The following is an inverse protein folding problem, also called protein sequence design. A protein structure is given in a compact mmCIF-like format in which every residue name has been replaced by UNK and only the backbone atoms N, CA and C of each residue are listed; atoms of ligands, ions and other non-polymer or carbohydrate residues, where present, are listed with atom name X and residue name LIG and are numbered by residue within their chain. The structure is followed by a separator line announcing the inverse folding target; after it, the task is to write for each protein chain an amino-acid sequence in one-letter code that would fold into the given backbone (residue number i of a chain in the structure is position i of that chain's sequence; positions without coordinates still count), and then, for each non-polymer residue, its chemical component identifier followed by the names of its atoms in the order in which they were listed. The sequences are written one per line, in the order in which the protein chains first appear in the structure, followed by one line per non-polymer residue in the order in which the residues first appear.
data_IF_167382859677
#
_entry.id   IF_167382859677
#
_cell.length_a   1.000
_cell.length_b   1.000
_cell.length_c   1.000
_cell.angle_alpha   90.00
_cell.angle_beta   90.00
_cell.angle_gamma   90.00
#
_symmetry.space_group_name_H-M   'P 1'
#
loop_
_entity.id
_entity.type
_entity.pdbx_description
1 polymer ?
#
# COMPACT_ATOMS: atom_id res chain seq x y z
N UNK A 1 15.67 34.57 17.12
CA UNK A 1 15.78 34.19 18.49
C UNK A 1 16.00 33.24 18.59
N UNK A 2 15.12 31.84 18.44
CA UNK A 2 15.02 30.56 17.84
C UNK A 2 16.18 30.10 17.41
N UNK A 3 16.64 30.88 16.25
CA UNK A 3 18.08 30.01 15.44
C UNK A 3 18.90 29.89 16.27
N UNK A 4 19.17 31.12 17.23
CA UNK A 4 20.84 30.92 18.14
C UNK A 4 20.40 30.14 19.23
N UNK A 5 19.04 29.83 19.76
CA UNK A 5 18.55 28.92 21.01
C UNK A 5 19.06 27.64 20.62
N UNK A 6 18.99 27.02 19.12
CA UNK A 6 19.25 25.43 18.76
C UNK A 6 21.04 25.42 18.83
N UNK A 7 21.86 26.57 18.91
CA UNK A 7 23.15 25.67 19.03
C UNK A 7 23.38 25.91 20.66
N UNK A 8 22.82 26.46 21.73
CA UNK A 8 22.51 26.28 22.88
C UNK A 8 23.50 25.12 23.80
N UNK A 9 24.62 24.90 24.36
CA UNK A 9 24.99 23.56 25.41
C UNK A 9 24.53 23.31 26.21
N UNK A 10 23.20 24.03 26.71
CA UNK A 10 22.09 23.42 27.68
C UNK A 10 21.24 22.93 26.97
N UNK A 11 21.13 21.64 27.43
CA UNK A 11 20.16 20.41 27.14
C UNK A 11 18.38 21.47 27.02
N UNK A 12 18.19 21.81 28.42
CA UNK A 12 16.94 22.43 29.06
C UNK A 12 16.47 23.28 27.59
N UNK A 13 17.43 24.16 27.15
CA UNK A 13 17.57 25.38 26.38
C UNK A 13 17.10 24.60 25.08
N UNK A 14 18.00 23.63 25.01
CA UNK A 14 17.63 23.01 23.20
C UNK A 14 16.13 22.16 23.40
N UNK A 15 15.64 21.34 24.16
CA UNK A 15 14.55 20.54 24.52
C UNK A 15 13.39 21.95 23.87
N UNK A 16 13.45 23.06 24.92
CA UNK A 16 12.47 24.09 24.74
C UNK A 16 12.73 24.95 23.64
N UNK A 17 14.02 25.11 22.89
CA UNK A 17 13.89 25.82 21.81
C UNK A 17 13.22 25.07 20.52
N UNK A 18 13.64 23.63 20.90
CA UNK A 18 13.55 22.64 19.85
C UNK A 18 11.68 22.53 19.75
N UNK A 19 11.36 22.05 20.72
CA UNK A 19 9.41 22.30 21.35
C UNK A 19 9.17 23.39 20.48
N UNK A 20 9.45 24.59 20.98
CA UNK A 20 9.01 25.96 20.34
C UNK A 20 8.72 25.73 18.75
N UNK A 21 10.00 25.46 18.06
CA UNK A 21 10.37 25.27 16.52
C UNK A 21 9.65 24.26 16.01
N UNK A 22 8.79 23.34 16.75
CA UNK A 22 7.84 22.44 16.24
C UNK A 22 6.42 22.60 16.32
N UNK A 23 5.89 23.52 17.27
CA UNK A 23 4.90 24.16 17.30
C UNK A 23 5.03 25.63 16.20
N UNK A 24 5.66 26.03 15.50
CA UNK A 24 6.17 27.18 14.45
C UNK A 24 5.50 26.38 13.23
N UNK A 25 6.35 25.15 13.20
CA UNK A 25 6.09 24.59 11.99
C UNK A 25 4.81 23.65 11.57
N UNK A 26 4.39 23.59 12.77
CA UNK A 26 3.09 22.59 12.90
C UNK A 26 1.78 23.69 12.17
N UNK A 27 1.35 23.50 10.67
CA UNK A 27 0.73 23.88 10.28
C UNK A 27 0.96 24.38 8.82
N UNK A 28 0.60 25.31 8.14
CA UNK A 28 1.02 25.22 6.79
C UNK A 28 2.26 25.69 6.09
N UNK A 29 2.13 25.51 4.75
CA UNK A 29 3.38 25.68 4.16
C UNK A 29 4.36 27.60 4.52
N UNK A 30 3.13 28.40 4.38
CA UNK A 30 4.18 29.46 4.95
C UNK A 30 5.09 29.43 6.31
N UNK A 31 4.31 28.48 6.87
CA UNK A 31 5.22 28.87 8.75
C UNK A 31 5.83 27.99 8.16
N UNK A 32 6.44 26.82 7.73
CA UNK A 32 7.39 26.00 7.75
C UNK A 32 8.50 26.59 6.74
N UNK A 33 8.06 27.26 5.82
CA UNK A 33 8.52 28.20 4.88
C UNK A 33 9.53 29.55 5.83
N UNK A 34 8.37 30.09 6.87
CA UNK A 34 9.44 30.77 7.87
C UNK A 34 10.60 30.55 8.80
N UNK A 35 10.17 29.02 8.80
CA UNK A 35 11.22 28.18 9.59
C UNK A 35 12.55 27.56 9.03
N UNK A 36 12.74 27.34 7.48
CA UNK A 36 12.86 26.95 6.66
C UNK A 36 14.22 28.11 6.47
N UNK A 37 13.31 29.52 5.92
CA UNK A 37 13.91 30.99 5.62
C UNK A 37 15.00 31.53 7.13
N UNK A 38 14.68 30.84 8.55
CA UNK A 38 15.36 31.49 9.41
C UNK A 38 16.81 30.24 9.94
N UNK A 39 16.99 29.13 8.80
CA UNK A 39 18.25 29.07 8.33
C UNK A 39 18.37 27.59 9.41
N UNK A 40 17.24 27.46 10.11
CA UNK A 40 17.01 26.02 11.20
C UNK A 40 16.89 24.60 11.04
N UNK A 41 17.01 24.57 9.51
CA UNK A 41 16.56 22.90 9.34
C UNK A 41 17.81 21.71 9.49
N UNK A 42 19.06 22.47 9.23
CA UNK A 42 20.31 21.62 8.99
C UNK A 42 20.38 21.58 10.44
N UNK A 43 20.49 22.56 11.50
CA UNK A 43 20.62 22.42 13.71
C UNK A 43 19.65 21.25 13.55
N UNK A 44 18.65 21.09 12.79
CA UNK A 44 17.61 20.45 13.41
C UNK A 44 18.05 18.88 13.28
N UNK A 45 18.18 18.89 12.11
CA UNK A 45 18.97 17.62 11.46
C UNK A 45 20.12 16.90 12.11
N UNK A 46 21.12 17.97 12.37
CA UNK A 46 22.31 17.55 13.49
C UNK A 46 21.49 16.83 14.47
N UNK A 47 20.95 17.63 15.26
CA UNK A 47 20.23 17.08 16.47
C UNK A 47 19.57 15.92 17.02
N UNK A 48 18.86 15.34 15.36
CA UNK A 48 18.77 14.23 15.40
C UNK A 48 19.49 13.10 16.05
N UNK A 49 20.48 13.20 15.64
CA UNK A 49 21.74 12.37 16.43
C UNK A 49 22.11 12.81 17.75
N UNK A 50 21.41 13.83 18.40
CA UNK A 50 21.92 14.03 20.04
C UNK A 50 21.82 12.83 21.16
N UNK A 51 22.80 12.97 21.66
CA UNK A 51 23.25 11.88 22.82
C UNK A 51 21.72 11.95 23.73
N UNK A 52 21.02 12.89 24.10
CA UNK A 52 19.40 12.99 24.95
C UNK A 52 18.32 13.04 23.54
N UNK A 53 17.66 11.50 24.21
CA UNK A 53 16.58 11.29 23.71
C UNK A 53 15.33 12.62 23.35
N UNK A 54 15.89 13.23 24.70
CA UNK A 54 14.90 14.47 25.18
C UNK A 54 14.68 15.75 23.84
N UNK A 55 16.04 15.65 24.01
CA UNK A 55 16.26 16.74 22.48
C UNK A 55 16.12 16.26 21.24
N UNK A 56 16.71 14.99 20.97
CA UNK A 56 16.08 14.27 19.88
C UNK A 56 14.30 13.90 19.61
N UNK A 57 13.48 14.29 20.49
CA UNK A 57 11.95 13.84 19.87
C UNK A 57 12.15 15.36 19.49
N UNK A 58 11.72 16.39 19.65
CA UNK A 58 11.62 17.79 19.05
C UNK A 58 11.60 18.23 18.23
N UNK A 59 13.67 17.66 18.07
CA UNK A 59 13.84 17.85 16.59
C UNK A 59 13.11 17.06 15.82
N UNK A 60 12.75 15.96 15.97
CA UNK A 60 12.33 14.93 15.02
C UNK A 60 11.01 15.52 14.36
N UNK A 61 10.29 15.75 15.66
CA UNK A 61 8.89 16.59 15.66
C UNK A 61 8.60 17.61 14.77
N UNK A 62 9.64 18.20 14.96
CA UNK A 62 9.98 19.52 13.62
C UNK A 62 10.92 19.34 12.18
N UNK A 63 11.41 18.19 12.75
CA UNK A 63 11.92 17.62 11.00
C UNK A 63 10.58 17.06 10.41
N UNK A 64 9.96 16.01 10.87
CA UNK A 64 8.80 15.67 10.68
C UNK A 64 7.68 16.79 10.56
N UNK A 65 7.09 17.95 10.86
CA UNK A 65 6.07 18.99 10.11
C UNK A 65 6.60 19.53 9.16
N UNK A 66 8.18 19.61 8.74
CA UNK A 66 8.80 20.28 7.72
C UNK A 66 8.45 19.32 6.45
N UNK A 67 8.88 18.45 6.42
CA UNK A 67 8.79 17.36 5.61
C UNK A 67 6.88 16.98 4.98
N UNK A 68 6.09 17.78 5.97
CA UNK A 68 4.36 17.43 5.29
C UNK A 68 4.40 18.82 4.60
N UNK A 69 5.18 19.01 4.34
CA UNK A 69 5.12 20.52 3.51
C UNK A 69 5.30 20.20 1.80
N UNK A 70 5.72 20.84 0.65
CA UNK A 70 5.70 20.88 -0.50
C UNK A 70 6.97 20.07 -0.69
N UNK A 71 6.95 19.37 -2.11
CA UNK A 71 8.11 18.86 -2.57
C UNK A 71 9.36 19.55 -2.59
N UNK A 72 9.96 21.49 -2.54
CA UNK A 72 10.80 21.84 -2.48
C UNK A 72 11.13 21.98 -0.79
N UNK A 73 10.48 22.05 0.15
CA UNK A 73 10.78 22.21 1.43
C UNK A 73 10.96 20.97 2.28
N UNK A 74 10.54 19.59 1.88
CA UNK A 74 10.87 18.30 2.16
C UNK A 74 12.57 18.34 1.19
N UNK A 75 12.18 18.34 0.19
CA UNK A 75 14.05 18.55 -0.45
C UNK A 75 14.90 19.25 0.37
N UNK A 76 14.72 20.78 1.10
CA UNK A 76 15.69 21.49 2.26
C UNK A 76 15.74 19.96 2.95
N UNK A 77 15.12 19.25 3.50
CA UNK A 77 15.22 18.82 4.77
C UNK A 77 16.10 17.29 3.85
N UNK A 78 15.73 16.93 2.68
CA UNK A 78 16.69 15.78 2.56
C UNK A 78 18.54 16.21 2.43
N UNK A 79 18.29 17.21 1.62
CA UNK A 79 20.08 18.00 1.35
C UNK A 79 20.75 18.81 2.19
N UNK A 80 19.94 18.53 3.80
CA UNK A 80 21.11 18.61 5.36
C UNK A 80 20.90 17.10 5.89
N UNK A 81 20.74 16.12 4.36
CA UNK A 81 21.45 14.94 5.22
C UNK A 81 20.40 13.47 6.05
N UNK A 82 19.27 14.32 6.50
CA UNK A 82 18.53 13.76 7.07
C UNK A 82 18.05 12.52 7.09
N UNK A 83 18.03 12.16 6.10
CA UNK A 83 17.95 10.00 5.85
C UNK A 83 18.44 9.57 6.14
N UNK A 84 19.93 9.59 6.80
CA UNK A 84 21.09 8.65 7.27
C UNK A 84 20.51 8.29 8.98
N UNK A 85 20.54 9.96 9.05
CA UNK A 85 19.96 10.08 10.85
C UNK A 85 18.37 9.35 11.38
N UNK A 86 17.56 9.40 10.04
CA UNK A 86 16.14 9.35 10.04
C UNK A 86 16.64 7.65 10.41
N UNK A 87 17.42 6.70 8.83
CA UNK A 87 17.55 5.46 9.20
C UNK A 87 18.32 5.18 10.80
N UNK A 88 19.24 5.82 11.46
CA UNK A 88 19.40 5.31 12.46
C UNK A 88 18.51 5.39 14.02
N UNK A 89 17.51 6.23 13.23
CA UNK A 89 16.31 6.43 14.96
C UNK A 89 15.25 5.17 14.34
N UNK A 90 15.09 4.66 12.68
CA UNK A 90 14.57 3.18 12.82
C UNK A 90 14.92 2.23 14.26
N UNK A 91 15.94 2.08 14.44
CA UNK A 91 16.72 1.09 15.59
C UNK A 91 17.13 1.98 17.02
N UNK A 92 15.46 3.06 17.33
CA UNK A 92 15.81 3.32 18.44
C UNK A 92 15.55 2.63 19.24
N UNK A 93 15.53 2.70 21.18
CA UNK A 93 14.78 1.56 22.07
C UNK A 93 13.83 2.44 22.11
N UNK A 94 13.42 3.74 21.69
CA UNK A 94 12.12 4.50 22.35
C UNK A 94 11.00 4.10 21.41
N UNK A 95 10.10 3.58 21.36
CA UNK A 95 9.14 3.37 20.36
C UNK A 95 8.47 4.49 20.02
N UNK A 96 8.14 5.72 20.64
CA UNK A 96 8.05 7.14 20.48
C UNK A 96 8.63 7.78 19.03
N UNK A 97 9.71 7.28 19.21
CA UNK A 97 11.47 7.87 18.27
C UNK A 97 10.89 7.21 16.94
N UNK A 98 11.00 5.98 17.11
CA UNK A 98 10.98 4.75 16.08
C UNK A 98 9.49 4.77 15.30
N UNK A 99 8.59 5.41 15.84
CA UNK A 99 6.70 5.59 15.24
C UNK A 99 7.19 6.80 14.67
N UNK A 100 7.92 7.77 15.28
CA UNK A 100 8.04 9.26 14.52
C UNK A 100 8.70 9.35 13.75
N UNK A 101 9.67 8.83 13.41
CA UNK A 101 10.61 8.23 12.01
C UNK A 101 9.94 8.01 11.36
N UNK A 102 9.38 6.51 11.04
CA UNK A 102 8.52 6.52 10.65
C UNK A 102 7.42 7.48 9.86
N UNK A 103 6.57 7.83 10.27
CA UNK A 103 5.97 9.15 10.22
C UNK A 103 6.61 9.91 9.47
N UNK A 104 7.70 10.63 9.48
CA UNK A 104 8.76 11.66 8.59
C UNK A 104 9.17 10.54 7.78
N UNK A 105 9.34 9.66 7.55
CA UNK A 105 9.93 8.84 5.98
C UNK A 105 8.54 8.82 5.46
N UNK A 106 7.06 8.88 5.66
CA UNK A 106 6.46 8.58 5.08
C UNK A 106 5.95 10.04 3.92
N UNK A 107 6.34 11.15 4.79
CA UNK A 107 6.00 11.89 4.48
C UNK A 107 6.74 12.22 3.17
N UNK A 108 8.11 12.08 3.50
CA UNK A 108 9.53 12.29 2.24
C UNK A 108 8.72 10.93 1.48
N UNK A 109 8.35 9.80 1.52
CA UNK A 109 8.00 8.87 0.47
C UNK A 109 6.91 9.28 -0.11
N UNK A 110 5.34 10.10 0.50
CA UNK A 110 4.66 11.00 -0.40
C UNK A 110 5.29 11.95 -1.06
N UNK A 111 6.24 12.42 -1.38
CA UNK A 111 6.85 13.57 -2.51
C UNK A 111 6.77 12.23 -3.89
N UNK A 112 7.84 13.03 -4.47
CA UNK A 112 8.31 12.68 -5.59
C UNK A 112 8.91 11.31 -6.17
N UNK A 113 8.94 11.11 -7.08
CA UNK A 113 9.82 9.98 -7.71
C UNK A 113 11.36 9.88 -7.22
N UNK A 114 12.07 11.14 -7.48
CA UNK A 114 13.28 10.89 -6.48
C UNK A 114 13.54 11.90 -5.10
N UNK A 115 12.49 11.59 -4.33
CA UNK A 115 12.91 11.44 -3.08
C UNK A 115 12.25 10.54 -2.51
N UNK A 116 11.76 9.69 -3.07
CA UNK A 116 11.65 7.81 -2.64
C UNK A 116 12.87 7.45 -3.13
N UNK A 117 13.02 7.53 -4.21
CA UNK A 117 14.65 7.20 -4.84
C UNK A 117 15.70 7.66 -3.52
N UNK A 118 16.26 8.93 -3.28
CA UNK A 118 16.78 9.27 -2.13
C UNK A 118 16.50 8.09 -1.41
N UNK A 119 15.19 8.07 -0.88
CA UNK A 119 14.92 7.32 1.12
C UNK A 119 15.50 5.13 0.03
N UNK A 120 15.01 5.21 -1.04
CA UNK A 120 15.68 3.84 -1.51
C UNK A 120 17.67 3.80 -1.35
N UNK A 121 17.67 5.04 -1.95
CA UNK A 121 19.90 4.77 -1.55
C UNK A 121 20.26 4.78 -0.92
N UNK A 122 19.25 5.78 0.82
CA UNK A 122 19.72 5.51 2.18
C UNK A 122 19.26 4.48 2.71
N UNK A 123 19.18 3.72 2.25
CA UNK A 123 18.76 1.46 2.68
C UNK A 123 18.33 1.99 3.45
N UNK A 124 17.13 3.07 3.41
CA UNK A 124 15.79 2.89 4.65
C UNK A 124 15.04 1.98 4.36
N UNK A 125 14.20 1.76 3.45
CA UNK A 125 13.17 0.31 3.10
C UNK A 125 13.55 -0.98 3.66
N UNK A 126 14.56 -1.88 3.85
CA UNK A 126 14.58 -2.77 4.87
C UNK A 126 14.58 -2.47 5.95
N UNK A 127 14.83 -1.93 7.14
CA UNK A 127 14.49 -1.53 8.26
C UNK A 127 13.05 -1.44 8.57
N UNK A 128 12.34 -0.55 7.64
CA UNK A 128 11.33 -0.05 7.55
C UNK A 128 10.23 -1.37 7.26
N UNK A 129 10.30 -2.17 6.42
CA UNK A 129 10.06 -3.51 6.12
C UNK A 129 9.53 -4.29 7.26
N UNK A 130 10.67 -4.53 8.34
CA UNK A 130 11.32 -5.33 9.43
C UNK A 130 10.43 -4.21 10.29
N UNK A 131 10.56 -2.57 10.87
CA UNK A 131 9.10 -1.96 11.67
C UNK A 131 7.68 -2.79 11.26
N UNK A 132 7.44 -2.49 10.02
CA UNK A 132 6.28 -2.92 9.43
C UNK A 132 5.87 -4.36 9.75
N UNK A 133 6.51 -5.36 9.71
CA UNK A 133 6.35 -6.43 9.70
C UNK A 133 6.52 -7.04 11.62
N UNK A 134 7.14 -5.91 12.63
CA UNK A 134 7.67 -6.54 14.21
C UNK A 134 7.07 -5.93 14.86
N UNK A 135 7.20 -4.22 14.53
CA UNK A 135 6.67 -3.19 15.59
C UNK A 135 5.61 -2.98 16.28
N UNK A 136 5.21 -2.30 17.01
CA UNK A 136 4.47 -2.17 17.44
C UNK A 136 2.69 -1.53 16.68
N UNK A 137 1.62 -2.15 16.84
CA UNK A 137 0.40 -1.37 16.14
C UNK A 137 0.85 -0.21 15.55
N UNK A 138 0.95 1.20 16.77
CA UNK A 138 1.26 2.44 16.35
C UNK A 138 2.31 2.45 15.24
N UNK A 139 3.25 2.10 15.42
CA UNK A 139 4.84 2.14 14.50
C UNK A 139 4.18 1.53 12.67
N UNK A 140 4.12 0.34 13.16
CA UNK A 140 3.66 -0.56 12.00
C UNK A 140 2.33 0.31 11.41
N UNK A 141 1.60 1.79 11.89
CA UNK A 141 0.47 1.51 10.91
C UNK A 141 1.75 3.03 9.97
N UNK A 142 2.89 3.89 11.20
CA UNK A 142 3.40 4.88 10.07
C UNK A 142 4.19 4.10 8.69
N UNK A 143 4.52 2.96 9.32
CA UNK A 143 5.58 1.76 8.23
C UNK A 143 4.58 1.85 6.81
N UNK A 144 3.38 1.60 7.27
CA UNK A 144 2.72 0.95 6.17
C UNK A 144 2.19 2.30 5.65
N UNK A 145 1.98 3.53 5.99
CA UNK A 145 2.32 4.81 4.95
C UNK A 145 3.16 4.79 4.41
N UNK A 146 4.62 5.02 4.78
CA UNK A 146 5.80 4.94 4.19
C UNK A 146 6.10 3.95 3.19
N UNK A 147 5.73 2.63 3.31
CA UNK A 147 5.72 2.06 2.23
C UNK A 147 5.23 1.62 0.92
N UNK A 148 4.14 1.71 1.04
CA UNK A 148 2.01 2.14 0.32
C UNK A 148 2.97 3.33 -0.21
N UNK A 149 2.79 4.33 0.17
CA UNK A 149 3.32 5.98 0.01
C UNK A 149 4.90 5.64 -1.22
N UNK A 150 5.89 5.05 -0.85
CA UNK A 150 6.61 4.55 -2.11
C UNK A 150 6.32 3.91 -2.77
N UNK A 151 5.52 2.92 -3.09
CA UNK A 151 4.73 2.10 -4.38
C UNK A 151 4.17 3.67 -5.40
N UNK A 152 3.65 4.72 -4.82
CA UNK A 152 2.97 5.44 -5.75
C UNK A 152 3.77 5.71 -7.18
N UNK A 153 5.37 5.78 -6.74
CA UNK A 153 6.62 6.41 -7.92
C UNK A 153 6.44 5.43 -8.88
N UNK A 154 5.88 4.02 -8.88
CA UNK A 154 6.16 2.61 -9.60
C UNK A 154 5.88 2.94 -11.00
N UNK A 155 4.77 3.56 -11.03
CA UNK A 155 4.31 3.91 -12.78
C UNK A 155 4.94 4.64 -13.36
N UNK A 156 6.05 4.99 -12.56
CA UNK A 156 6.92 6.21 -13.78
C UNK A 156 8.25 5.35 -13.72
N UNK A 157 8.49 5.16 -12.39
CA UNK A 157 9.79 4.18 -12.17
C UNK A 157 9.38 2.60 -11.40
N UNK A 158 9.00 1.85 -12.16
CA UNK A 158 8.62 0.07 -12.01
C UNK A 158 10.20 -0.43 -11.37
N UNK A 159 11.39 -0.04 -11.74
CA UNK A 159 12.91 -0.51 -10.60
C UNK A 159 12.10 -0.21 -9.26
N UNK A 160 11.57 0.78 -8.59
CA UNK A 160 11.46 0.94 -7.10
C UNK A 160 10.73 0.36 -6.98
N UNK A 161 9.27 0.01 -7.63
CA UNK A 161 8.46 -1.09 -6.95
C UNK A 161 9.25 -2.44 -7.10
N UNK A 162 10.12 -2.47 -8.13
CA UNK A 162 10.72 -4.29 -8.19
C UNK A 162 12.00 -4.40 -6.91
N UNK A 163 12.64 -3.01 -5.91
CA UNK A 163 13.19 -3.23 -5.32
C UNK A 163 12.32 -3.16 -3.69
N UNK A 164 11.31 -2.62 -3.82
CA UNK A 164 10.18 -3.29 -2.71
C UNK A 164 9.90 -4.46 -2.51
N UNK A 165 9.65 -4.97 -3.67
CA UNK A 165 8.99 -6.35 -3.39
C UNK A 165 10.32 -7.17 -2.92
N UNK A 166 11.37 -6.96 -3.93
CA UNK A 166 12.38 -7.61 -3.43
C UNK A 166 13.07 -7.82 -2.06
N UNK A 167 12.75 -6.47 -1.23
CA UNK A 167 13.23 -6.59 0.05
C UNK A 167 11.95 -6.98 0.71
N UNK A 168 10.76 -7.59 0.31
CA UNK A 168 9.98 -8.61 1.12
C UNK A 168 8.19 -7.59 1.46
N UNK A 169 8.18 -6.58 1.03
CA UNK A 169 6.97 -5.43 1.42
C UNK A 169 5.62 -6.78 1.28
N UNK A 170 5.65 -7.45 0.35
CA UNK A 170 3.91 -7.94 0.20
C UNK A 170 3.59 -8.44 1.44
N UNK A 171 4.47 -9.60 2.11
CA UNK A 171 3.45 -10.15 3.20
C UNK A 171 2.89 -9.28 4.30
N UNK A 172 3.85 -8.37 5.12
CA UNK A 172 3.64 -7.64 6.11
C UNK A 172 2.26 -6.67 5.45
N UNK A 173 2.23 -5.91 4.20
CA UNK A 173 1.36 -5.34 3.52
C UNK A 173 -0.14 -6.02 3.67
N UNK A 174 -0.03 -7.07 3.36
CA UNK A 174 -1.20 -8.61 3.34
C UNK A 174 -1.68 -8.42 4.57
N UNK A 175 -0.66 -8.46 5.38
CA UNK A 175 -1.01 -8.91 6.99
C UNK A 175 -1.70 -8.28 7.66
N UNK A 176 -1.62 -6.98 7.44
CA UNK A 176 -2.38 -5.40 7.97
C UNK A 176 -3.89 -5.96 7.47
N UNK A 177 -4.02 -6.51 6.22
CA UNK A 177 -5.82 -6.69 5.72
C UNK A 177 -6.57 -6.97 6.74
N UNK A 178 -5.95 -7.69 7.50
CA UNK A 178 -6.90 -7.87 8.40
C UNK A 178 -6.98 -7.30 10.32
N UNK A 179 -6.63 -5.82 9.94
CA UNK A 179 -6.35 -4.87 10.89
C UNK A 179 -7.61 -3.98 11.59
N UNK A 180 -8.08 -3.77 12.87
CA UNK A 180 -9.30 -2.78 12.85
C UNK A 180 -8.91 -1.79 12.27
N UNK A 181 -8.33 -1.20 11.54
CA UNK A 181 -7.78 0.23 11.22
C UNK A 181 -8.57 0.20 9.76
N UNK A 182 -9.42 0.89 9.31
CA UNK A 182 -10.28 0.57 7.93
C UNK A 182 -9.27 1.71 6.85
N UNK A 183 -8.53 2.86 7.99
CA UNK A 183 -7.41 3.44 6.19
C UNK A 183 -6.52 2.67 6.49
N UNK A 184 -5.87 1.90 7.49
CA UNK A 184 -4.45 1.07 7.33
C UNK A 184 -4.92 0.50 6.54
N UNK A 185 -6.10 -0.06 6.13
CA UNK A 185 -6.33 -1.60 5.15
C UNK A 185 -6.37 -0.60 3.38
N UNK A 186 -6.86 0.74 3.66
CA UNK A 186 -6.93 1.31 2.40
C UNK A 186 -5.81 1.37 1.80
N UNK A 187 -4.79 2.07 2.93
CA UNK A 187 -3.48 2.28 2.39
C UNK A 187 -2.96 0.72 1.89
N UNK A 188 -2.87 -0.21 2.61
CA UNK A 188 -2.33 -1.16 2.47
C UNK A 188 -2.71 -1.68 1.00
N UNK A 189 -4.09 -1.91 0.88
CA UNK A 189 -4.78 -2.30 -0.18
C UNK A 189 -3.82 -1.19 -1.81
N UNK A 190 -3.95 0.28 -1.21
CA UNK A 190 -3.55 1.02 -2.63
C UNK A 190 -1.50 0.91 -2.75
N UNK A 191 -1.37 0.23 -1.71
CA UNK A 191 0.06 -0.37 -2.30
C UNK A 191 0.09 -1.56 -2.81
N UNK A 192 -0.44 -2.64 -2.79
CA UNK A 192 -0.73 -3.75 -3.08
C UNK A 192 -1.49 -3.72 -4.50
N UNK A 193 -2.00 -2.70 -4.93
CA UNK A 193 -2.96 -2.57 -5.89
C UNK A 193 -1.68 -2.10 -7.23
N UNK A 194 -0.61 -0.89 -6.67
CA UNK A 194 0.49 -0.40 -7.24
C UNK A 194 1.60 -1.21 -7.63
N UNK A 195 2.18 -2.41 -6.67
CA UNK A 195 2.73 -3.32 -6.58
C UNK A 195 1.83 -4.25 -8.16
N UNK A 196 0.92 -4.72 -8.21
CA UNK A 196 0.26 -5.31 -9.09
C UNK A 196 -0.02 -5.04 -10.60
N UNK A 197 -0.22 -3.82 -10.47
CA UNK A 197 0.22 -2.81 -11.63
C UNK A 197 1.28 -3.17 -12.24
N UNK A 198 2.74 -2.51 -11.53
CA UNK A 198 3.95 -2.98 -12.04
C UNK A 198 4.06 -4.19 -12.43
N UNK A 199 3.29 -5.19 -12.00
CA UNK A 199 3.66 -6.75 -12.39
C UNK A 199 2.91 -7.39 -13.44
N UNK A 200 2.00 -6.08 -13.72
CA UNK A 200 1.17 -6.44 -15.05
C UNK A 200 2.09 -5.62 -15.90
N UNK A 201 2.49 -4.64 -16.62
CA UNK A 201 3.51 -4.12 -17.23
C UNK A 201 4.97 -4.40 -17.50
N UNK A 202 4.98 -5.94 -15.99
CA UNK A 202 6.12 -6.45 -16.22
C UNK A 202 5.91 -7.77 -17.39
N UNK A 203 4.96 -8.15 -16.48
CA UNK A 203 3.90 -9.09 -17.80
C UNK A 203 3.50 -9.16 -19.33
N UNK A 204 3.39 -7.85 -19.26
CA UNK A 204 2.76 -7.59 -20.78
C UNK A 204 4.75 -7.00 -21.78
N UNK A 205 5.24 -6.72 -21.04
CA UNK A 205 6.74 -6.65 -21.43
C UNK A 205 7.34 -7.13 -22.00
N UNK A 206 6.95 -8.78 -21.60
CA UNK A 206 8.12 -10.01 -21.60
C UNK A 206 9.19 -9.57 -20.89
N UNK A 207 9.28 -9.39 -19.51
CA UNK A 207 10.53 -9.19 -18.83
C UNK A 207 10.61 -10.32 -18.35
N UNK A 208 9.89 -11.22 -18.43
CA UNK A 208 9.77 -12.93 -17.16
C UNK A 208 9.50 -13.52 -19.08
N UNK A 209 10.67 -13.94 -19.14
CA UNK A 209 11.11 -14.97 -20.76
C UNK A 209 10.57 -16.41 -20.38
N UNK A 210 10.46 -16.73 -19.26
CA UNK A 210 10.83 -18.31 -18.90
C UNK A 210 9.40 -19.06 -18.93
N UNK A 211 8.37 -18.68 -19.65
CA UNK A 211 7.12 -18.95 -19.20
C UNK A 211 5.78 -18.55 -19.79
N UNK A 212 4.61 -18.75 -19.25
CA UNK A 212 3.15 -18.10 -19.96
C UNK A 212 4.01 -16.50 -18.95
N UNK A 213 2.96 -15.70 -19.97
CA UNK A 213 2.81 -14.52 -19.13
C UNK A 213 1.92 -14.35 -17.78
N UNK A 214 2.35 -14.28 -16.94
CA UNK A 214 1.78 -14.47 -15.00
C UNK A 214 2.33 -12.59 -14.96
N UNK A 215 1.09 -12.28 -13.99
CA UNK A 215 1.87 -11.76 -12.92
C UNK A 215 2.54 -12.19 -11.83
N UNK A 216 3.54 -11.71 -11.36
CA UNK A 216 4.23 -12.59 -11.05
C UNK A 216 4.07 -12.20 -9.40
N UNK A 217 3.87 -10.90 -9.32
CA UNK A 217 3.54 -10.35 -7.87
C UNK A 217 1.64 -10.59 -7.50
N UNK A 218 0.74 -11.27 -8.06
CA UNK A 218 -0.38 -11.50 -8.00
C UNK A 218 0.03 -13.17 -7.15
N UNK A 219 0.95 -14.21 -8.00
CA UNK A 219 1.17 -14.80 -7.56
C UNK A 219 2.33 -15.19 -5.83
N UNK A 220 2.62 -13.91 -5.73
CA UNK A 220 3.44 -13.71 -4.80
C UNK A 220 2.53 -13.28 -3.72
N UNK A 221 1.51 -12.66 -3.71
CA UNK A 221 0.20 -12.05 -2.82
C UNK A 221 -0.96 -13.32 -2.99
N UNK A 222 -0.58 -14.18 -3.38
CA UNK A 222 -1.53 -15.63 -3.29
C UNK A 222 -0.46 -16.85 -2.10
N UNK A 223 0.35 -17.14 -2.57
CA UNK A 223 1.52 -17.94 -1.94
C UNK A 223 1.90 -17.27 -0.19
N UNK A 224 1.58 -16.00 0.29
CA UNK A 224 1.39 -15.63 1.39
C UNK A 224 0.33 -15.81 2.05
N UNK A 225 -0.96 -16.01 1.36
CA UNK A 225 -2.66 -15.71 1.60
C UNK A 225 -2.64 -14.62 1.39
N UNK A 226 -2.67 -13.35 0.62
CA UNK A 226 -2.75 -12.13 0.50
C UNK A 226 -4.39 -12.08 -0.02
N UNK A 227 -4.48 -13.24 -1.02
CA UNK A 227 -5.55 -13.55 -1.84
C UNK A 227 -6.80 -13.49 -1.04
N UNK A 228 -7.04 -14.41 -0.06
CA UNK A 228 -7.88 -14.46 0.41
C UNK A 228 -7.90 -13.55 1.60
N UNK A 229 -7.17 -12.65 2.00
CA UNK A 229 -7.40 -11.35 2.76
C UNK A 229 -7.63 -10.27 1.73
N UNK A 230 -7.41 -9.85 1.09
CA UNK A 230 -8.36 -9.14 -0.01
C UNK A 230 -9.86 -9.45 0.04
N UNK A 231 -9.72 -10.59 -0.59
CA UNK A 231 -11.28 -11.34 -0.94
C UNK A 231 -12.30 -11.00 0.63
N UNK A 232 -11.36 -10.96 1.55
CA UNK A 232 -11.81 -10.98 2.99
C UNK A 232 -12.81 -9.46 2.96
N UNK A 233 -11.64 -8.58 2.65
CA UNK A 233 -12.02 -6.69 2.82
C UNK A 233 -13.44 -6.88 2.10
N UNK A 234 -14.00 -7.32 0.80
CA UNK A 234 -15.39 -7.51 0.70
C UNK A 234 -16.48 -7.39 0.97
N UNK A 235 -15.94 -8.14 2.70
CA UNK A 235 -17.00 -8.38 3.68
C UNK A 235 -17.00 -6.46 4.31
N UNK A 236 -16.13 -5.58 4.27
CA UNK A 236 -15.93 -4.10 4.98
C UNK A 236 -17.17 -3.86 4.58
N UNK A 237 -17.91 -2.98 5.75
CA UNK A 237 -18.75 -2.21 5.75
C UNK A 237 -17.95 -1.10 5.41
N UNK A 238 -17.51 -0.46 4.83
CA UNK A 238 -16.64 0.52 4.05
C UNK A 238 -16.78 0.78 2.82
N UNK A 239 -17.39 1.10 2.18
CA UNK A 239 -17.81 1.16 0.92
C UNK A 239 -16.36 1.09 -0.41
N UNK A 240 -15.82 2.57 -0.09
CA UNK A 240 -14.34 2.15 -0.78
C UNK A 240 -13.40 0.95 -0.93
N UNK A 241 -13.52 0.60 0.69
CA UNK A 241 -12.82 -0.89 0.89
C UNK A 241 -13.27 -2.01 0.48
N UNK A 242 -14.04 -1.90 0.21
CA UNK A 242 -15.40 -3.00 -0.52
C UNK A 242 -14.81 -3.01 -1.64
N UNK A 243 -15.32 -1.83 -2.89
CA UNK A 243 -14.65 -1.16 -3.79
C UNK A 243 -13.32 -1.59 -4.28
N UNK A 244 -12.54 -1.57 -3.97
CA UNK A 244 -11.29 -1.60 -4.26
C UNK A 244 -10.91 -3.26 -4.10
N UNK A 245 -11.10 -3.56 -2.93
CA UNK A 245 -10.89 -4.90 -2.94
C UNK A 245 -11.47 -6.22 -4.26
N UNK A 246 -13.19 -5.69 -4.32
CA UNK A 246 -13.26 -6.37 -5.37
C UNK A 246 -12.89 -6.25 -7.23
N UNK A 247 -12.35 -4.73 -7.29
CA UNK A 247 -11.89 -4.19 -8.25
C UNK A 247 -10.04 -5.16 -8.33
N UNK A 248 -9.44 -5.22 -7.29
CA UNK A 248 -8.00 -5.93 -7.58
C UNK A 248 -8.63 -7.39 -7.81
N UNK A 249 -9.61 -8.09 -6.85
CA UNK A 249 -9.54 -9.25 -7.05
C UNK A 249 -10.21 -9.72 -8.72
N UNK A 250 -11.16 -9.14 -9.05
CA UNK A 250 -11.47 -9.24 -10.29
C UNK A 250 -10.52 -9.13 -11.60
N UNK A 251 -9.54 -7.94 -11.19
CA UNK A 251 -9.17 -7.50 -12.42
C UNK A 251 -7.58 -8.26 -12.01
N UNK A 252 -7.30 -9.02 -11.23
CA UNK A 252 -5.86 -9.49 -11.00
C UNK A 252 -5.65 -10.69 -10.37
N UNK A 253 -7.08 -11.86 -10.47
CA UNK A 253 -7.17 -12.72 -9.55
C UNK A 253 -8.45 -13.67 -10.21
N UNK A 254 -9.15 -12.99 -10.66
CA UNK A 254 -9.86 -13.66 -11.84
C UNK A 254 -9.68 -14.87 -12.58
N UNK A 255 -10.10 -15.82 -12.85
CA UNK A 255 -9.78 -16.99 -14.47
C UNK A 255 -10.03 -16.38 -15.15
N UNK A 256 -9.03 -16.06 -16.60
CA UNK A 256 -10.05 -15.47 -17.55
C UNK A 256 -10.29 -17.06 -18.27
N UNK A 257 -10.71 -17.75 -17.67
CA UNK A 257 -11.11 -19.44 -18.48
C UNK A 257 -12.12 -19.61 -18.09
N UNK A 258 -13.25 -18.45 -17.26
CA UNK A 258 -14.52 -18.75 -16.64
C UNK A 258 -15.49 -18.29 -17.43
N UNK A 259 -15.37 -17.35 -18.29
CA UNK A 259 -16.28 -16.53 -18.92
C UNK A 259 -16.47 -16.79 -20.79
N UNK A 260 -15.36 -17.44 -21.23
CA UNK A 260 -15.65 -17.85 -22.23
C UNK A 260 -16.49 -19.28 -22.47
N UNK A 261 -16.70 -19.81 -21.79
CA UNK A 261 -17.85 -21.14 -21.98
C UNK A 261 -19.43 -20.94 -21.38
N UNK A 262 -19.15 -19.80 -20.74
CA UNK A 262 -20.75 -19.13 -20.28
C UNK A 262 -21.69 -18.37 -21.16
N UNK A 263 -21.14 -17.72 -22.34
CA UNK A 263 -21.61 -16.66 -23.22
C UNK A 263 -22.26 -17.73 -24.44
N UNK A 264 -22.79 -18.99 -23.97
CA UNK A 264 -23.56 -19.77 -24.70
C UNK A 264 -24.78 -19.30 -24.91
N UNK A 265 -25.27 -18.31 -26.21
CA UNK A 265 -26.62 -18.01 -26.46
C UNK A 265 -28.14 -18.30 -25.51
N UNK A 266 -27.86 -17.25 -24.58
CA UNK A 266 -29.23 -16.88 -23.45
C UNK A 266 -30.31 -15.76 -24.24
N UNK A 267 -29.96 -16.04 -25.71
CA UNK A 267 -30.88 -15.13 -26.40
C UNK A 267 -32.35 -15.83 -26.77
N UNK A 268 -33.40 -15.09 -26.42
CA UNK A 268 -34.75 -16.48 -27.02
C UNK A 268 -34.47 -16.00 -28.78
N UNK A 269 -34.32 -17.32 -28.74
CA UNK A 269 -34.49 -18.08 -30.56
C UNK A 269 -36.30 -18.29 -30.78
N UNK A 270 -36.64 -17.38 -31.49
CA UNK A 270 -38.07 -17.38 -32.41
C UNK A 270 -37.52 -18.76 -33.48
N UNK A 271 -38.96 -19.45 -32.59
CA UNK A 271 -38.48 -20.55 -33.39
C UNK A 271 -39.76 -20.57 -34.97
N UNK A 272 -38.96 -21.32 -35.92
CA UNK A 272 -40.07 -21.19 -37.13
C UNK A 272 -41.38 -21.08 -37.17
N UNK A 273 -42.24 -21.69 -35.89
CA UNK A 273 -43.62 -21.17 -35.86
C UNK A 273 -43.80 -19.95 -35.22
N UNK A 274 -42.69 -19.19 -35.00
CA UNK A 274 -43.16 -18.12 -33.86
C UNK A 274 -43.01 -17.61 -32.54
N UNK A 275 -42.89 -18.63 -31.33
CA UNK A 275 -43.00 -18.70 -30.58
C UNK A 275 -41.61 -18.67 -29.84
N UNK A 276 -41.60 -17.76 -28.78
CA UNK A 276 -39.94 -18.07 -28.01
C UNK A 276 -40.11 -19.04 -26.78
N UNK A 277 -38.79 -19.30 -27.27
CA UNK A 277 -38.90 -20.55 -26.58
C UNK A 277 -37.15 -20.24 -25.76
N UNK A 278 -36.61 -20.52 -24.77
CA UNK A 278 -35.07 -20.11 -24.14
C UNK A 278 -34.73 -21.91 -24.49
N UNK A 279 -33.73 -21.73 -25.08
CA UNK A 279 -33.16 -23.24 -25.43
C UNK A 279 -32.06 -23.93 -24.16
N UNK A 280 -32.29 -24.85 -23.38
CA UNK A 280 -31.38 -25.84 -23.23
C UNK A 280 -31.04 -27.04 -24.09
N UNK A 281 -29.90 -27.44 -24.23
CA UNK A 281 -29.71 -28.74 -25.38
C UNK A 281 -30.26 -30.03 -25.01
N UNK A 282 -31.12 -29.89 -25.55
CA UNK A 282 -31.79 -31.86 -25.72
C UNK A 282 -30.62 -32.57 -26.31
N UNK A 283 -30.34 -33.75 -25.54
CA UNK A 283 -29.65 -34.86 -25.40
C UNK A 283 -31.08 -35.91 -25.89
N UNK A 284 -30.73 -35.67 -27.16
CA UNK A 284 -31.50 -37.30 -27.73
C UNK A 284 -31.32 -38.62 -27.26
N UNK A 285 -32.04 -39.27 -26.35
CA UNK A 285 -32.63 -40.45 -26.40
C UNK A 285 -33.61 -41.08 -26.32
N UNK A 286 -33.64 -41.18 -27.45
CA UNK A 286 -34.98 -42.33 -27.96
C UNK A 286 -35.22 -43.34 -27.22
N UNK A 287 -36.10 -43.44 -26.38
CA UNK A 287 -36.91 -44.77 -25.54
C UNK A 287 -38.47 -44.86 -26.07
N UNK A 288 -38.74 -45.71 -26.99
CA UNK A 288 -39.90 -46.32 -27.51
C UNK A 288 -40.84 -46.89 -25.74
N UNK A 289 -41.85 -45.87 -25.73
CA UNK A 289 -42.64 -46.73 -24.60
C UNK A 289 -43.58 -46.97 -25.91
N UNK A 290 -43.99 -48.52 -26.02
CA UNK A 290 -45.15 -49.05 -26.03
C UNK A 290 -46.10 -49.27 -25.45
N UNK A 291 -47.37 -49.02 -26.12
CA UNK A 291 -48.75 -49.33 -24.83
C UNK A 291 -49.34 -50.43 -25.49
N UNK A 292 -49.21 -51.62 -25.30
CA UNK A 292 -50.02 -52.03 -25.61
C UNK A 292 -51.53 -52.59 -25.02
N UNK A 293 -52.86 -52.16 -25.42
CA UNK A 293 -54.31 -52.39 -25.00
C UNK A 293 -54.33 -53.74 -24.81
N UNK A 294 -54.80 -53.78 -23.71
CA UNK A 294 -55.25 -55.09 -23.19
C UNK A 294 -56.95 -54.78 -22.17
N UNK A 295 -57.67 -55.28 -22.97
CA UNK A 295 -59.69 -55.12 -22.32
C UNK A 295 -59.92 -56.41 -21.75
N UNK A 296 -60.70 -56.36 -21.49
CA UNK A 296 -61.78 -56.68 -20.64
C UNK A 296 -61.62 -58.28 -20.74
N UNK A 297 -61.92 -59.00 -19.41
CA UNK A 297 -63.51 -59.50 -19.17
C UNK A 297 -63.66 -59.92 -17.64
N UNK A 298 -64.81 -59.65 -17.33
CA UNK A 298 -65.38 -60.33 -16.34
C UNK A 298 -65.40 -61.79 -16.49
N UNK A 299 -65.17 -62.55 -15.80
CA UNK A 299 -66.56 -63.35 -15.11
C UNK A 299 -66.07 -64.45 -13.54
N UNK A 300 -66.78 -64.12 -12.94
CA UNK A 300 -67.33 -65.30 -11.51
C UNK A 300 -66.35 -65.11 -10.29
#
# INVERSE_FOLDING_TARGET
MLSKLVYSLDDEVLIDACWAISYLSDGSNDKIQAVIEAGIPRRLVELLMHASTSVQTPALRSVGNIVTGDDVQTQVIINCGALPALLSLLSSTKDGIRKEACWTISNVTAGNSTQIQAVIDANIIPPLIHLLQNGDFKTRKEACWAISNATSGGLQKPAQIRYLVQSGCIKPLCDLLACPDNKIIQVALDGLENILKVGEMDKESGADTAGEPINRYALFIEEVGGMEKIHDCQNNANEEIYMKAYNIIEKYFSDEEGDAENMGETGPQVTQDGHFGFGAPQAQQQQNFNFANGGDSMDM
#
